data_IF_222881041653
#
_entry.id   IF_222881041653
#
_cell.length_a   1.000
_cell.length_b   1.000
_cell.length_c   1.000
_cell.angle_alpha   90.00
_cell.angle_beta   90.00
_cell.angle_gamma   90.00
#
_symmetry.space_group_name_H-M   'P 1'
#
loop_
_entity.id
_entity.type
_entity.pdbx_description
1 polymer ?
#
# COMPACT_ATOMS: atom_id res chain seq x y z
N UNK A 1 -23.30 -8.75 30.03
CA UNK A 1 -23.59 -8.41 29.53
C UNK A 1 -23.73 -6.95 29.37
N UNK A 2 -22.60 -5.95 28.99
CA UNK A 2 -22.31 -4.58 29.02
C UNK A 2 -22.78 -3.76 27.44
N UNK A 3 -23.41 -3.66 27.99
CA UNK A 3 -24.32 -1.84 26.72
C UNK A 3 -23.44 -1.65 25.66
N UNK A 4 -23.80 -1.96 24.62
CA UNK A 4 -23.53 -1.36 23.04
C UNK A 4 -23.92 -0.02 23.22
N UNK A 5 -23.97 0.72 23.64
CA UNK A 5 -23.91 1.94 23.45
C UNK A 5 -23.36 2.25 21.80
N UNK A 6 -24.12 2.69 20.95
CA UNK A 6 -24.42 2.80 19.49
C UNK A 6 -24.16 4.52 19.59
N UNK A 7 -22.60 4.51 19.78
CA UNK A 7 -21.97 5.87 19.37
C UNK A 7 -22.70 6.42 18.21
N UNK A 8 -23.53 7.24 18.09
CA UNK A 8 -24.76 8.28 16.51
C UNK A 8 -23.07 8.47 16.52
N UNK A 9 -22.78 8.14 15.28
CA UNK A 9 -21.56 9.09 14.24
C UNK A 9 -22.04 10.50 14.11
N UNK A 10 -21.52 11.36 15.02
CA UNK A 10 -22.08 13.08 14.35
C UNK A 10 -21.76 13.37 13.33
N UNK A 11 -22.35 14.06 12.71
CA UNK A 11 -21.62 14.54 11.24
C UNK A 11 -20.48 15.57 11.52
N UNK A 12 -20.21 16.88 13.16
CA UNK A 12 -19.62 17.23 13.18
C UNK A 12 -17.96 16.45 13.58
N UNK A 13 -18.11 15.16 13.87
CA UNK A 13 -16.86 14.04 13.93
C UNK A 13 -15.79 14.03 12.87
N UNK A 14 -17.26 13.94 11.69
CA UNK A 14 -16.64 13.26 10.04
C UNK A 14 -15.75 14.69 9.61
N UNK A 15 -16.60 15.47 10.24
CA UNK A 15 -16.28 16.99 9.20
C UNK A 15 -15.19 17.31 9.99
N UNK A 16 -14.89 17.29 11.50
CA UNK A 16 -13.64 18.06 11.88
C UNK A 16 -12.21 16.33 11.90
N UNK A 17 -12.91 15.39 11.42
CA UNK A 17 -11.44 14.59 10.96
C UNK A 17 -11.11 15.16 9.64
N UNK A 18 -11.71 15.50 8.81
CA UNK A 18 -11.31 15.99 7.25
C UNK A 18 -10.58 17.50 7.40
N UNK A 19 -11.44 18.15 8.34
CA UNK A 19 -10.38 19.43 9.01
C UNK A 19 -9.27 19.48 9.22
N UNK A 20 -9.18 18.34 10.46
CA UNK A 20 -8.08 17.94 10.96
C UNK A 20 -6.85 17.25 10.16
N UNK A 21 -7.43 16.91 8.80
CA UNK A 21 -6.65 16.13 7.65
C UNK A 21 -6.01 17.30 7.30
N UNK A 22 -6.88 18.56 7.06
CA UNK A 22 -6.22 19.41 5.97
C UNK A 22 -5.46 20.52 6.36
N UNK A 23 -5.72 20.61 8.03
CA UNK A 23 -4.85 21.15 8.82
C UNK A 23 -3.38 21.06 8.69
N UNK A 24 -2.96 19.44 9.02
CA UNK A 24 -2.09 19.18 9.63
C UNK A 24 -1.03 18.99 8.25
N UNK A 25 -0.12 19.46 7.46
CA UNK A 25 0.80 19.26 6.48
C UNK A 25 1.45 17.72 6.23
N UNK A 26 1.73 17.38 7.64
CA UNK A 26 1.82 15.78 7.58
C UNK A 26 0.73 14.81 7.18
N UNK A 27 -0.49 14.72 7.91
CA UNK A 27 -1.84 13.75 7.99
C UNK A 27 -2.24 14.09 6.49
N UNK A 28 -1.84 15.23 5.95
CA UNK A 28 -2.17 15.35 4.58
C UNK A 28 -1.44 14.71 3.46
N UNK A 29 -0.10 14.61 3.70
CA UNK A 29 1.07 13.76 3.11
C UNK A 29 0.30 12.42 3.23
N UNK A 30 1.01 12.11 4.16
CA UNK A 30 0.56 10.52 4.87
C UNK A 30 -0.78 10.27 4.13
N UNK A 31 -2.14 10.58 3.98
CA UNK A 31 -3.31 10.21 3.67
C UNK A 31 -3.12 10.15 2.00
N UNK A 32 -2.16 11.29 1.07
CA UNK A 32 -1.53 10.91 -0.22
C UNK A 32 -0.78 10.06 -0.36
N UNK A 33 0.00 10.00 0.40
CA UNK A 33 1.05 8.50 0.43
C UNK A 33 -0.06 7.05 0.31
N UNK A 34 -0.90 7.11 1.66
CA UNK A 34 -1.94 5.94 1.44
C UNK A 34 -3.06 5.94 0.06
N UNK A 35 -3.22 6.88 -0.27
CA UNK A 35 -4.34 7.37 -1.26
C UNK A 35 -3.44 6.65 -2.69
N UNK A 36 -2.45 7.30 -3.08
CA UNK A 36 -1.91 6.67 -3.94
C UNK A 36 -1.33 4.89 -4.35
N UNK A 37 -1.39 4.78 -2.87
CA UNK A 37 -1.02 3.17 -2.53
C UNK A 37 -2.13 2.05 -2.84
N UNK A 38 -3.96 3.05 -2.24
CA UNK A 38 -4.37 2.34 -3.21
C UNK A 38 -4.64 1.89 -4.22
N UNK A 39 -4.71 3.16 -4.96
CA UNK A 39 -5.08 3.42 -6.31
C UNK A 39 -4.14 2.93 -7.41
N UNK A 40 -2.85 2.53 -6.45
CA UNK A 40 -1.52 1.60 -7.29
C UNK A 40 -1.92 0.50 -7.45
N UNK A 41 -2.90 -0.18 -6.44
CA UNK A 41 -3.24 -1.45 -6.37
C UNK A 41 -4.51 -1.97 -7.35
N UNK A 42 -5.69 -0.56 -6.87
CA UNK A 42 -6.57 -0.97 -7.94
C UNK A 42 -6.54 -0.99 -9.06
N UNK A 43 -5.00 0.22 -9.48
CA UNK A 43 -5.10 0.12 -11.06
C UNK A 43 -4.65 -1.46 -11.32
N UNK A 44 -3.73 -1.42 -10.99
CA UNK A 44 -2.64 -2.86 -11.77
C UNK A 44 -4.32 -4.03 -11.48
N UNK A 45 -4.88 -4.27 -10.83
CA UNK A 45 -6.12 -5.18 -10.74
C UNK A 45 -7.03 -4.92 -11.86
N UNK A 46 -7.50 -3.52 -12.10
CA UNK A 46 -8.32 -3.30 -13.56
C UNK A 46 -7.89 -2.83 -14.77
N UNK A 47 -6.06 -2.77 -14.73
CA UNK A 47 -6.02 -2.64 -16.15
C UNK A 47 -5.61 -3.88 -17.20
N UNK A 48 -5.25 -4.94 -15.84
CA UNK A 48 -5.17 -6.09 -17.14
C UNK A 48 -6.22 -6.26 -17.67
N UNK A 49 -7.87 -6.14 -17.13
CA UNK A 49 -9.49 -6.67 -17.42
C UNK A 49 -9.00 -5.83 -19.04
N UNK A 50 -8.79 -4.85 -19.39
CA UNK A 50 -8.87 -4.50 -20.72
C UNK A 50 -7.62 -4.42 -21.15
N UNK A 51 -6.33 -4.99 -20.73
CA UNK A 51 -4.97 -5.06 -21.74
C UNK A 51 -5.23 -6.37 -22.17
N UNK A 52 -5.76 -7.54 -21.55
CA UNK A 52 -5.99 -8.42 -21.97
C UNK A 52 -6.67 -9.10 -22.91
N UNK A 53 -7.51 -8.48 -23.27
CA UNK A 53 -8.47 -8.07 -24.75
C UNK A 53 -7.21 -7.62 -25.64
N UNK A 54 -6.80 -6.61 -25.91
CA UNK A 54 -5.52 -6.49 -26.77
C UNK A 54 -4.91 -7.50 -27.23
N UNK A 55 -3.72 -7.81 -25.67
CA UNK A 55 -3.15 -8.22 -25.72
C UNK A 55 -3.21 -10.35 -26.68
N UNK A 56 -4.56 -10.36 -26.43
CA UNK A 56 -5.07 -11.60 -27.41
C UNK A 56 -5.08 -11.45 -28.99
N UNK A 57 -5.81 -10.14 -29.14
CA UNK A 57 -5.22 -10.00 -30.33
C UNK A 57 -4.25 -9.11 -30.83
N UNK A 58 -2.79 -9.09 -30.37
CA UNK A 58 -2.01 -8.77 -30.94
C UNK A 58 -1.13 -10.27 -31.17
N UNK A 59 -1.25 -11.31 -30.02
CA UNK A 59 -1.03 -12.26 -29.99
C UNK A 59 -1.51 -13.57 -29.80
N UNK A 60 -1.51 -14.01 -31.55
CA UNK A 60 -2.86 -15.50 -32.07
C UNK A 60 -2.22 -16.73 -30.89
N UNK A 61 -0.86 -16.59 -30.17
CA UNK A 61 -0.28 -17.74 -29.26
C UNK A 61 -1.27 -17.54 -27.82
N UNK A 62 -1.61 -16.58 -27.49
CA UNK A 62 -2.51 -16.17 -26.12
C UNK A 62 -4.00 -16.35 -26.88
N UNK A 63 -4.39 -15.70 -27.90
CA UNK A 63 -6.00 -15.93 -27.86
C UNK A 63 -5.89 -17.47 -28.36
N UNK A 64 -5.26 -18.57 -28.85
CA UNK A 64 -5.19 -19.82 -29.36
C UNK A 64 -5.02 -20.92 -27.66
N UNK A 65 -4.51 -20.09 -26.80
CA UNK A 65 -4.20 -21.06 -25.66
C UNK A 65 -4.32 -20.03 -24.50
N UNK A 66 -5.65 -20.67 -23.39
CA UNK A 66 -6.70 -20.49 -22.57
C UNK A 66 -5.45 -20.28 -21.16
N UNK A 67 -4.65 -21.47 -21.29
CA UNK A 67 -3.54 -21.25 -20.20
C UNK A 67 -2.47 -20.18 -19.58
N UNK A 68 -2.29 -19.57 -20.63
CA UNK A 68 -1.61 -18.42 -21.26
C UNK A 68 -2.08 -17.24 -20.67
N UNK A 69 -3.55 -16.81 -21.09
CA UNK A 69 -4.34 -16.06 -20.69
C UNK A 69 -4.30 -16.20 -19.16
N UNK A 70 -4.58 -17.22 -18.56
CA UNK A 70 -4.92 -17.69 -17.05
C UNK A 70 -3.33 -17.48 -16.00
N UNK A 71 -2.26 -17.80 -16.99
CA UNK A 71 -1.08 -17.78 -16.21
C UNK A 71 -0.73 -16.16 -16.07
N UNK A 72 -0.98 -15.48 -17.34
CA UNK A 72 -1.01 -13.91 -17.14
C UNK A 72 -1.47 -13.00 -15.96
N UNK A 73 -2.89 -13.42 -15.47
CA UNK A 73 -3.46 -13.01 -14.46
C UNK A 73 -3.18 -13.65 -13.10
N UNK A 74 -2.96 -14.95 -13.19
CA UNK A 74 -2.71 -15.84 -11.73
C UNK A 74 -1.09 -15.05 -11.20
N UNK A 75 -0.02 -15.21 -12.39
CA UNK A 75 1.28 -15.00 -11.63
C UNK A 75 1.44 -13.72 -10.59
N UNK A 76 0.78 -12.68 -11.34
CA UNK A 76 0.61 -11.28 -10.55
C UNK A 76 -0.15 -12.03 -9.15
N UNK A 77 -1.05 -12.54 -8.89
CA UNK A 77 -1.41 -13.13 -7.45
C UNK A 77 -0.33 -13.86 -6.76
N UNK A 78 0.29 -14.82 -7.56
CA UNK A 78 1.38 -15.53 -7.25
C UNK A 78 2.42 -14.58 -6.51
N UNK A 79 2.20 -13.46 -7.21
CA UNK A 79 3.90 -12.68 -7.21
C UNK A 79 3.18 -11.76 -5.95
N UNK A 80 2.09 -11.56 -5.63
CA UNK A 80 1.32 -10.65 -4.59
C UNK A 80 1.37 -11.63 -3.29
N UNK A 81 1.19 -12.68 -3.13
CA UNK A 81 1.32 -13.55 -2.23
C UNK A 81 3.29 -13.62 -1.33
N UNK A 82 3.69 -13.71 -2.31
CA UNK A 82 4.84 -13.87 -1.77
C UNK A 82 5.13 -12.65 -1.48
N UNK A 83 5.29 -11.69 -2.51
CA UNK A 83 5.85 -10.00 -1.71
C UNK A 83 4.73 -9.57 -0.68
N UNK A 84 3.57 -10.05 -0.06
CA UNK A 84 3.19 -10.00 0.88
C UNK A 84 3.77 -10.40 2.36
N UNK A 85 4.11 -11.60 2.19
CA UNK A 85 4.92 -12.37 2.99
C UNK A 85 6.25 -11.96 3.32
N UNK A 86 7.25 -11.40 2.25
CA UNK A 86 8.69 -10.70 2.20
C UNK A 86 8.63 -9.04 2.99
N UNK A 87 7.30 -8.36 2.11
CA UNK A 87 6.60 -7.03 2.59
C UNK A 87 7.00 -7.35 4.49
N UNK A 88 6.52 -8.12 5.13
CA UNK A 88 6.29 -8.16 6.56
C UNK A 88 7.51 -8.03 7.18
N UNK A 89 8.69 -9.01 6.54
CA UNK A 89 9.68 -9.09 6.95
C UNK A 89 10.40 -7.87 7.24
N UNK A 90 10.40 -7.39 6.00
CA UNK A 90 11.40 -5.99 5.50
C UNK A 90 10.71 -5.29 6.29
N UNK A 91 9.76 -4.91 6.35
CA UNK A 91 8.89 -3.61 7.11
C UNK A 91 9.11 -4.12 9.05
N UNK A 92 9.51 -5.11 9.10
CA UNK A 92 9.25 -5.38 10.63
C UNK A 92 11.34 -4.63 11.01
N UNK A 93 12.06 -5.25 9.82
CA UNK A 93 13.64 -5.11 9.74
C UNK A 93 13.97 -4.27 9.50
N UNK A 94 13.46 -3.27 8.37
CA UNK A 94 14.20 -1.90 7.93
C UNK A 94 13.44 -0.77 7.50
N UNK A 95 11.78 -1.16 8.22
CA UNK A 95 11.02 0.18 8.27
C UNK A 95 9.60 -0.14 7.62
N UNK A 96 8.90 0.82 7.49
CA UNK A 96 7.28 0.87 6.54
C UNK A 96 8.03 1.91 5.61
N UNK A 97 8.59 3.09 5.33
CA UNK A 97 9.22 3.80 4.11
C UNK A 97 10.31 2.88 3.11
N UNK A 98 10.65 1.92 3.75
CA UNK A 98 11.92 1.48 3.27
C UNK A 98 11.24 0.39 2.08
N UNK A 99 10.11 0.32 3.09
CA UNK A 99 9.41 -0.95 2.56
C UNK A 99 8.51 -0.53 0.59
N UNK A 100 7.54 0.61 2.09
CA UNK A 100 7.01 1.26 0.44
C UNK A 100 8.30 1.44 -1.06
N UNK A 101 9.18 2.02 -0.67
CA UNK A 101 10.06 2.40 -1.70
C UNK A 101 10.40 1.22 -2.73
N UNK A 102 10.78 0.06 -1.79
CA UNK A 102 11.78 -0.79 -2.24
C UNK A 102 10.14 -1.48 -3.26
N UNK A 103 8.77 -1.55 -2.82
CA UNK A 103 7.68 -1.95 -3.53
C UNK A 103 7.62 -0.91 -4.82
N UNK A 104 7.50 0.63 -4.85
CA UNK A 104 7.39 1.44 -5.73
C UNK A 104 8.68 0.57 -6.67
N UNK A 105 9.83 0.73 -6.68
CA UNK A 105 10.88 0.56 -7.21
C UNK A 105 10.55 -0.92 -7.96
N UNK A 106 10.38 -1.92 -7.21
CA UNK A 106 10.34 -3.30 -7.91
C UNK A 106 9.11 -3.18 -8.85
N UNK A 107 7.72 -2.59 -8.45
CA UNK A 107 6.45 -2.34 -9.21
C UNK A 107 6.72 -1.26 -10.74
N UNK A 108 7.81 -0.99 -10.46
CA UNK A 108 7.99 0.18 -11.48
C UNK A 108 8.90 -0.73 -12.95
N UNK A 109 9.78 -1.55 -12.17
CA UNK A 109 10.35 -2.27 -13.35
C UNK A 109 9.41 -3.12 -13.80
N UNK A 110 8.39 -3.73 -13.10
CA UNK A 110 7.82 -4.78 -13.54
C UNK A 110 6.48 -4.18 -14.41
N UNK A 111 6.06 -2.66 -14.50
CA UNK A 111 6.03 -1.89 -15.39
C UNK A 111 6.68 -1.66 -16.62
N UNK A 112 7.88 -1.42 -16.26
CA UNK A 112 8.57 -1.26 -17.89
C UNK A 112 8.63 -2.31 -18.44
N UNK A 113 8.94 -3.50 -17.99
CA UNK A 113 9.16 -4.81 -18.28
C UNK A 113 7.90 -5.30 -19.34
N UNK A 114 6.55 -5.24 -18.73
CA UNK A 114 5.63 -4.86 -19.86
C UNK A 114 5.65 -4.10 -20.46
N UNK A 115 5.78 -2.81 -20.76
CA UNK A 115 5.78 -1.95 -21.86
C UNK A 115 6.45 -2.43 -22.56
N UNK A 116 7.63 -2.91 -22.49
CA UNK A 116 8.72 -2.93 -23.53
C UNK A 116 8.52 -4.65 -24.47
N UNK A 117 7.62 -5.47 -23.69
CA UNK A 117 6.83 -7.08 -23.34
C UNK A 117 7.16 -7.40 -25.25
N UNK A 118 8.27 -8.13 -25.78
CA UNK A 118 8.28 -8.54 -27.18
C UNK A 118 7.70 -9.79 -27.27
N UNK A 119 7.25 -10.25 -26.10
CA UNK A 119 6.96 -11.37 -26.26
C UNK A 119 6.03 -11.71 -24.83
N UNK A 120 4.47 -12.94 -24.76
CA UNK A 120 3.81 -13.03 -23.71
C UNK A 120 4.64 -13.46 -22.55
N UNK A 121 5.80 -14.57 -22.56
CA UNK A 121 6.36 -14.83 -21.30
C UNK A 121 7.09 -13.53 -21.01
N UNK A 122 7.45 -12.80 -21.59
CA UNK A 122 7.95 -11.36 -20.93
C UNK A 122 6.87 -10.80 -20.02
N UNK A 123 5.48 -10.61 -20.49
CA UNK A 123 4.62 -10.45 -19.59
C UNK A 123 4.26 -10.73 -18.60
N UNK A 124 4.71 -11.93 -18.67
CA UNK A 124 4.08 -13.10 -17.38
C UNK A 124 5.23 -12.88 -16.34
N UNK A 125 6.97 -12.84 -16.66
CA UNK A 125 7.73 -12.17 -15.60
C UNK A 125 7.23 -10.59 -15.25
N UNK A 126 7.18 -9.76 -16.23
CA UNK A 126 6.99 -8.48 -15.50
C UNK A 126 5.12 -8.68 -14.55
N UNK A 127 4.41 -9.09 -14.93
CA UNK A 127 3.50 -9.39 -13.62
C UNK A 127 3.86 -10.01 -12.79
N UNK A 128 5.04 -11.07 -12.13
CA UNK A 128 5.62 -11.18 -11.22
C UNK A 128 5.87 -10.11 -10.31
N UNK A 129 7.00 -9.02 -11.39
CA UNK A 129 7.33 -8.30 -10.67
C UNK A 129 6.55 -7.21 -9.89
N UNK A 130 5.36 -6.70 -10.61
CA UNK A 130 4.30 -6.12 -10.38
C UNK A 130 3.60 -6.55 -9.54
N UNK A 131 2.95 -7.82 -8.96
CA UNK A 131 2.35 -8.59 -8.11
C UNK A 131 3.05 -8.56 -6.89
N UNK A 132 4.41 -8.46 -7.06
CA UNK A 132 5.50 -8.36 -5.74
C UNK A 132 5.55 -6.89 -5.09
N UNK A 133 5.57 -5.94 -5.80
CA UNK A 133 5.70 -4.89 -5.28
C UNK A 133 4.35 -4.37 -4.74
N UNK A 134 3.15 -4.80 -5.65
CA UNK A 134 1.67 -4.37 -5.49
C UNK A 134 1.30 -5.56 -3.84
N UNK A 135 1.85 -6.73 -3.46
CA UNK A 135 1.38 -7.60 -2.54
C UNK A 135 2.25 -7.10 -1.15
N UNK A 136 3.52 -6.52 -1.62
CA UNK A 136 4.57 -5.48 -0.45
C UNK A 136 3.86 -4.08 -0.04
N UNK A 137 3.20 -3.56 -1.30
CA UNK A 137 2.74 -2.02 -1.00
C UNK A 137 1.18 -2.43 0.11
N UNK A 138 0.43 -3.32 -0.49
CA UNK A 138 -0.97 -3.37 -0.04
C UNK A 138 -0.92 -3.98 1.53
N UNK A 139 0.00 -4.84 2.35
CA UNK A 139 0.76 -5.00 3.60
C UNK A 139 0.38 -3.85 3.99
N UNK A 140 1.53 -2.89 3.76
CA UNK A 140 2.88 -1.69 4.57
C UNK A 140 1.78 -0.30 4.26
N UNK A 141 1.01 -0.13 3.32
CA UNK A 141 0.25 1.08 3.34
C UNK A 141 -0.51 1.18 4.46
N UNK A 142 -1.95 0.16 4.68
CA UNK A 142 -2.89 0.45 6.13
C UNK A 142 -1.86 0.49 7.29
N UNK A 143 -0.99 -0.77 7.26
CA UNK A 143 -0.16 -0.41 8.57
C UNK A 143 0.23 0.80 8.98
N UNK A 144 1.15 1.43 7.73
CA UNK A 144 1.81 2.61 8.03
C UNK A 144 0.90 3.77 8.43
N UNK A 145 -0.38 3.86 7.68
CA UNK A 145 -1.62 4.52 8.12
C UNK A 145 -1.62 4.18 9.87
N UNK A 146 -1.96 3.50 9.70
CA UNK A 146 -2.50 2.80 11.43
C UNK A 146 -1.27 3.63 12.70
N UNK A 147 0.04 3.24 12.06
CA UNK A 147 0.90 3.43 12.93
C UNK A 147 1.52 5.06 12.85
N UNK A 148 1.02 5.85 11.92
CA UNK A 148 1.41 6.95 12.04
C UNK A 148 0.01 8.12 12.14
N UNK A 149 -0.84 7.95 12.18
CA UNK A 149 -2.30 8.74 12.30
C UNK A 149 -2.70 8.93 13.32
N UNK A 150 -3.09 10.13 13.67
CA UNK A 150 -3.70 10.24 15.18
C UNK A 150 -4.97 9.02 15.67
N UNK A 151 -5.37 8.55 16.59
CA UNK A 151 -5.98 7.39 16.84
C UNK A 151 -7.58 8.02 16.31
N UNK A 152 -7.93 9.25 16.55
CA UNK A 152 -9.67 10.13 15.97
C UNK A 152 -9.83 9.15 14.63
N UNK A 153 -8.90 9.81 13.41
CA UNK A 153 -8.69 9.77 12.33
C UNK A 153 -8.53 8.59 11.70
N UNK A 154 -7.84 7.71 12.51
CA UNK A 154 -7.51 6.41 11.91
C UNK A 154 -8.15 5.66 10.96
N UNK A 155 -9.29 5.14 11.70
CA UNK A 155 -10.24 4.60 10.81
C UNK A 155 -10.69 5.64 9.24
N UNK A 156 -10.91 6.54 9.30
CA UNK A 156 -11.10 7.52 7.89
C UNK A 156 -10.08 7.19 7.10
N UNK A 157 -8.48 7.58 7.54
CA UNK A 157 -7.74 7.10 6.84
C UNK A 157 -7.76 6.02 6.17
N UNK A 158 -7.45 4.94 6.69
CA UNK A 158 -7.78 3.47 6.40
C UNK A 158 -9.03 2.88 5.14
N UNK A 159 -10.29 3.60 5.79
CA UNK A 159 -11.28 3.60 5.03
C UNK A 159 -10.98 4.57 3.32
N UNK A 160 -10.04 5.78 3.15
CA UNK A 160 -10.11 6.36 1.97
C UNK A 160 -8.82 5.28 1.99
N UNK A 161 -7.85 4.63 2.13
CA UNK A 161 -7.18 3.63 1.26
C UNK A 161 -8.33 2.84 0.55
N UNK A 162 -9.11 2.52 1.14
CA UNK A 162 -10.09 1.52 0.56
C UNK A 162 -10.66 1.70 -0.71
N UNK A 163 -11.17 3.10 -0.32
CA UNK A 163 -12.26 4.30 -1.52
C UNK A 163 -11.02 4.35 -2.88
N UNK A 164 -9.82 4.47 -2.43
CA UNK A 164 -8.80 4.59 -3.65
C UNK A 164 -8.90 3.52 -4.42
N UNK A 165 -8.39 2.48 -3.61
CA UNK A 165 -7.81 0.90 -4.16
C UNK A 165 -9.65 1.04 -5.27
N UNK A 166 -10.92 1.08 -4.86
CA UNK A 166 -11.79 1.44 -5.91
C UNK A 166 -11.57 2.32 -6.83
N UNK A 167 -10.99 3.18 -6.40
CA UNK A 167 -11.56 4.55 -7.27
C UNK A 167 -10.10 4.56 -8.66
N UNK A 168 -8.51 3.77 -8.17
CA UNK A 168 -7.64 3.15 -9.00
C UNK A 168 -8.48 2.32 -10.34
N UNK A 169 -9.02 1.35 -9.58
CA UNK A 169 -10.00 -0.01 -10.49
C UNK A 169 -10.62 0.81 -11.53
N UNK A 170 -11.91 2.02 -11.25
CA UNK A 170 -12.72 2.83 -11.56
C UNK A 170 -11.55 3.66 -13.09
N UNK A 171 -10.53 4.31 -12.85
CA UNK A 171 -9.66 4.97 -13.25
C UNK A 171 -8.98 4.34 -14.28
N UNK A 172 -8.66 2.77 -14.06
CA UNK A 172 -8.03 2.04 -14.62
C UNK A 172 -9.06 1.52 -15.90
N UNK A 173 -10.35 1.70 -16.28
CA UNK A 173 -11.24 1.12 -16.72
C UNK A 173 -11.46 2.42 -17.92
N UNK A 174 -11.11 3.78 -17.41
CA UNK A 174 -11.15 4.88 -18.22
C UNK A 174 -10.02 4.96 -18.81
N UNK A 175 -8.84 4.37 -18.64
CA UNK A 175 -7.94 4.76 -19.03
C UNK A 175 -7.32 3.69 -20.43
N UNK A 176 -8.43 2.54 -20.30
CA UNK A 176 -8.65 1.68 -21.13
C UNK A 176 -9.52 2.34 -22.08
N UNK A 177 -10.28 2.67 -21.69
CA UNK A 177 -11.41 3.33 -22.59
C UNK A 177 -10.75 4.41 -23.38
N UNK A 178 -9.67 5.20 -22.83
CA UNK A 178 -9.21 6.11 -23.54
C UNK A 178 -8.16 5.73 -24.60
N UNK A 179 -7.72 4.45 -24.11
CA UNK A 179 -6.54 4.28 -25.40
C UNK A 179 -6.72 3.17 -26.14
N UNK A 180 -8.58 2.64 -26.54
CA UNK A 180 -8.78 1.56 -26.51
C UNK A 180 -8.10 2.07 -28.63
N UNK A 181 -8.48 3.20 -29.03
CA UNK A 181 -8.21 3.89 -30.45
C UNK A 181 -6.73 3.74 -30.78
N UNK A 182 -5.94 3.99 -29.66
CA UNK A 182 -4.09 3.90 -30.19
C UNK A 182 -3.84 2.36 -30.80
N UNK A 183 -2.79 2.82 -31.72
CA UNK A 183 -2.26 1.44 -32.06
C UNK A 183 -1.22 1.02 -31.18
N UNK A 184 -1.02 0.35 -30.94
CA UNK A 184 0.26 -0.47 -29.80
C UNK A 184 -0.68 -0.56 -28.16
N UNK A 185 -1.63 -0.27 -28.28
CA UNK A 185 -2.82 -0.41 -27.04
C UNK A 185 -2.31 -0.56 -25.89
N UNK A 186 -2.35 -1.91 -25.52
CA UNK A 186 -1.97 -2.23 -24.07
C UNK A 186 -0.37 -2.14 -23.69
N UNK A 187 0.62 -2.01 -24.52
CA UNK A 187 1.58 -1.43 -23.92
C UNK A 187 1.19 0.10 -23.73
N UNK A 188 0.51 1.07 -23.66
CA UNK A 188 0.19 2.41 -23.38
C UNK A 188 -0.29 2.24 -21.77
N UNK A 189 -1.21 1.10 -21.76
CA UNK A 189 -1.88 0.87 -20.98
C UNK A 189 -1.49 0.45 -19.79
N UNK A 190 -0.42 -0.56 -19.81
CA UNK A 190 0.43 -1.13 -19.09
C UNK A 190 1.67 -0.05 -18.44
N UNK A 191 2.51 0.92 -19.36
CA UNK A 191 3.10 1.35 -19.18
C UNK A 191 3.11 2.75 -18.54
N UNK A 192 1.86 3.44 -18.94
CA UNK A 192 1.22 4.22 -17.82
C UNK A 192 0.71 3.88 -16.37
N UNK A 193 0.78 2.62 -16.00
CA UNK A 193 1.01 1.91 -14.41
C UNK A 193 2.23 2.35 -14.00
N UNK A 194 3.58 2.74 -14.32
CA UNK A 194 4.39 3.42 -13.83
C UNK A 194 4.80 4.55 -13.64
N UNK A 195 3.87 5.43 -13.87
CA UNK A 195 3.30 6.68 -13.21
C UNK A 195 3.65 7.04 -11.83
N UNK A 196 1.71 6.38 -11.04
CA UNK A 196 1.77 6.17 -9.50
C UNK A 196 2.57 5.98 -8.93
N UNK A 197 3.37 4.53 -9.13
CA UNK A 197 4.48 4.46 -8.54
C UNK A 197 5.90 5.42 -8.28
N UNK A 198 6.21 5.76 -9.18
CA UNK A 198 7.02 7.17 -9.00
C UNK A 198 6.45 8.29 -8.62
N UNK A 199 5.61 8.35 -8.98
CA UNK A 199 5.08 9.46 -7.82
C UNK A 199 5.18 9.16 -6.44
N UNK A 200 4.40 7.96 -6.29
CA UNK A 200 4.64 7.75 -4.47
C UNK A 200 5.92 7.69 -4.04
N UNK A 201 7.06 7.00 -5.06
CA UNK A 201 8.67 7.02 -4.65
C UNK A 201 9.06 8.13 -4.07
N UNK A 202 8.44 9.05 -5.27
CA UNK A 202 9.17 10.88 -4.57
C UNK A 202 8.09 11.39 -3.64
N UNK A 203 7.09 10.82 -3.89
CA UNK A 203 6.59 11.37 -2.08
C UNK A 203 6.79 10.76 -0.70
N UNK A 204 7.59 9.66 -0.79
CA UNK A 204 7.88 9.50 0.24
C UNK A 204 9.58 9.17 0.68
N UNK A 205 9.87 9.73 -0.42
CA UNK A 205 11.28 10.51 0.09
C UNK A 205 11.12 11.34 1.05
N UNK A 206 10.24 12.42 0.99
CA UNK A 206 9.58 13.62 1.58
C UNK A 206 8.96 12.86 3.49
N UNK A 207 8.62 11.49 3.32
CA UNK A 207 7.15 11.29 4.67
C UNK A 207 8.84 10.69 5.11
N UNK A 208 8.76 10.95 6.74
CA UNK A 208 9.41 10.34 7.93
C UNK A 208 8.71 8.62 8.40
N UNK A 209 10.08 8.14 9.20
CA UNK A 209 9.17 6.72 9.11
C UNK A 209 8.35 6.66 10.34
N UNK A 210 8.04 5.52 10.39
CA UNK A 210 6.58 5.13 12.04
C UNK A 210 7.10 5.44 12.86
N UNK A 211 6.37 6.08 14.03
CA UNK A 211 7.00 6.51 14.99
C UNK A 211 7.25 5.31 15.90
N UNK A 212 6.20 4.13 15.69
CA UNK A 212 6.32 3.04 16.40
C UNK A 212 7.74 2.29 15.93
N UNK A 213 8.35 2.16 14.59
CA UNK A 213 9.12 1.73 14.05
C UNK A 213 10.21 2.24 14.69
N UNK A 214 10.49 3.86 14.72
CA UNK A 214 11.34 4.02 15.57
C UNK A 214 11.83 4.09 16.94
N UNK A 215 10.38 4.19 17.67
CA UNK A 215 10.50 3.78 19.31
C UNK A 215 11.05 2.33 19.16
N UNK A 216 10.91 1.14 18.40
CA UNK A 216 11.31 0.00 18.41
C UNK A 216 12.33 -0.29 18.31
N UNK A 217 13.49 0.60 17.36
CA UNK A 217 14.51 0.74 17.11
C UNK A 217 15.86 1.69 18.22
N UNK A 218 14.92 1.73 19.16
CA UNK A 218 15.64 2.76 20.54
C UNK A 218 16.12 3.96 19.89
N UNK A 219 15.32 4.73 19.05
CA UNK A 219 15.65 5.88 18.83
C UNK A 219 14.37 6.91 18.98
N UNK A 220 14.21 7.00 20.15
CA UNK A 220 13.61 7.64 21.39
C UNK A 220 13.21 9.19 20.45
N UNK A 221 13.86 9.85 20.34
CA UNK A 221 14.29 11.05 20.06
C UNK A 221 13.59 11.64 18.58
N UNK A 222 13.67 10.97 17.68
CA UNK A 222 13.29 10.86 16.34
C UNK A 222 12.11 10.46 16.21
N UNK A 223 11.58 9.57 17.26
CA UNK A 223 9.66 8.94 17.18
C UNK A 223 8.77 10.25 18.21
N UNK A 224 9.74 11.05 19.11
CA UNK A 224 8.89 12.21 20.04
C UNK A 224 9.24 13.13 18.63
N UNK A 225 9.68 13.30 18.20
CA UNK A 225 10.12 14.87 17.10
C UNK A 225 8.88 14.32 16.03
N UNK A 226 8.76 12.82 15.83
CA UNK A 226 7.61 13.08 14.54
C UNK A 226 6.25 12.88 15.16
N UNK A 227 5.77 12.62 16.87
CA UNK A 227 4.63 12.66 17.71
C UNK A 227 4.63 14.21 17.61
N UNK A 228 5.59 15.04 17.81
CA UNK A 228 5.68 16.58 17.99
C UNK A 228 4.46 16.95 16.47
N UNK A 229 4.85 16.66 15.33
CA UNK A 229 3.69 17.13 14.18
C UNK A 229 2.84 16.69 13.73
N UNK A 230 2.80 15.69 14.83
CA UNK A 230 1.12 15.00 14.58
C UNK A 230 -0.46 15.22 16.06
N UNK A 231 0.47 15.37 16.76
CA UNK A 231 0.23 15.78 18.04
C UNK A 231 0.28 17.08 18.62
N UNK A 232 -0.34 17.81 19.74
CA UNK A 232 -0.30 18.84 20.40
C UNK A 232 0.58 18.65 21.29
N UNK A 233 1.57 19.73 21.74
CA UNK A 233 2.72 19.09 22.77
C UNK A 233 2.35 18.56 24.19
N UNK A 234 0.98 18.99 24.85
CA UNK A 234 0.19 18.48 25.95
C UNK A 234 -0.44 16.59 26.01
N UNK A 235 -0.27 16.47 24.54
CA UNK A 235 -0.74 14.99 24.21
C UNK A 235 0.29 14.05 23.71
N UNK A 236 1.63 14.54 23.68
CA UNK A 236 2.39 13.67 22.70
C UNK A 236 3.40 12.63 23.85
N UNK A 237 3.22 13.30 25.42
CA UNK A 237 3.94 12.40 26.31
C UNK A 237 3.04 11.57 26.91
N UNK A 238 1.67 11.90 26.46
CA UNK A 238 0.58 10.67 26.66
C UNK A 238 0.73 9.48 25.71
N UNK A 239 0.84 9.66 24.38
CA UNK A 239 1.27 8.90 23.38
C UNK A 239 2.27 8.38 23.56
N UNK A 240 3.87 9.14 23.71
CA UNK A 240 4.96 8.17 24.34
C UNK A 240 5.01 7.25 25.60
N UNK A 241 4.14 7.41 26.50
CA UNK A 241 3.68 6.76 27.66
C UNK A 241 2.86 5.39 27.12
N UNK A 242 1.85 5.86 26.07
CA UNK A 242 0.82 4.75 25.58
C UNK A 242 2.20 3.80 24.58
N UNK A 243 3.05 4.49 23.69
CA UNK A 243 3.43 3.98 23.11
C UNK A 243 4.53 2.78 23.64
N UNK A 244 5.46 3.10 24.99
CA UNK A 244 5.75 2.56 25.64
C UNK A 244 4.95 1.75 26.47
N UNK A 245 4.27 1.44 26.91
CA UNK A 245 3.08 0.10 27.78
C UNK A 245 2.78 -0.76 26.41
N UNK A 246 2.36 -0.30 25.31
CA UNK A 246 2.15 -1.16 23.79
C UNK A 246 3.27 -2.36 24.02
N UNK A 247 4.48 -1.77 24.05
CA UNK A 247 5.47 -2.20 23.67
C UNK A 247 5.86 -3.11 24.59
N UNK A 248 6.32 -2.56 25.86
CA UNK A 248 6.20 -3.42 27.20
C UNK A 248 5.30 -4.89 27.20
N UNK A 249 4.06 -4.68 27.22
CA UNK A 249 3.17 -5.74 26.87
C UNK A 249 3.29 -6.72 25.48
N UNK A 250 3.61 -6.17 24.25
CA UNK A 250 4.37 -7.16 23.22
C UNK A 250 5.50 -7.53 23.45
N UNK A 251 6.32 -7.17 23.95
CA UNK A 251 7.56 -7.84 24.71
C UNK A 251 7.20 -8.64 25.54
N UNK A 252 6.88 -8.64 26.93
CA UNK A 252 6.58 -9.87 27.12
C UNK A 252 4.95 -10.76 26.61
N UNK A 253 4.37 -10.64 26.28
CA UNK A 253 3.82 -11.92 25.34
C UNK A 253 5.09 -12.04 24.36
N UNK A 254 5.77 -11.86 23.58
CA UNK A 254 6.77 -12.36 23.18
C UNK A 254 8.13 -13.63 23.93
N UNK A 255 8.08 -13.51 25.13
CA UNK A 255 8.71 -13.68 26.12
C UNK A 255 7.75 -15.18 26.64
N UNK A 256 6.55 -14.76 27.10
CA UNK A 256 5.36 -15.97 27.36
C UNK A 256 5.46 -17.23 26.26
N UNK A 257 5.31 -16.41 24.88
CA UNK A 257 5.48 -17.28 23.65
C UNK A 257 6.42 -18.39 23.39
N UNK A 258 7.79 -17.55 23.78
CA UNK A 258 8.86 -18.37 23.54
C UNK A 258 9.16 -19.27 24.50
N UNK A 259 8.87 -19.15 25.64
CA UNK A 259 8.74 -20.04 26.44
C UNK A 259 7.84 -21.25 26.32
N UNK A 260 6.47 -21.09 25.90
CA UNK A 260 5.82 -21.84 25.61
C UNK A 260 6.12 -22.64 24.04
N UNK A 261 6.75 -22.33 23.65
CA UNK A 261 7.27 -22.94 22.25
C UNK A 261 8.72 -23.42 22.30
N UNK A 262 9.50 -23.20 23.68
CA UNK A 262 10.55 -24.55 24.30
C UNK A 262 9.99 -25.31 25.10
N UNK A 263 9.32 -25.88 25.57
CA UNK A 263 8.70 -26.76 25.78
C UNK A 263 7.51 -27.61 25.10
N UNK A 264 7.70 -27.85 24.05
CA UNK A 264 6.70 -28.72 23.16
C UNK A 264 7.76 -29.57 22.33
#
# INVERSE_FOLDING_TARGET
MVEGGIAKADKTEFTECWRTAWRTPYIMRLALSAGIGGLLFGYDTGVISGALLYIRDDFESVDKKTWLQETIVSMAVAGAIVGAGCGGIINDRFGRKKSILSADFVFFIGAVIMAIAPAPWVIVVGRIFVGFGVGMASMTSPLYISESSPARIRGALVSTNGLLITGGQFLSYLINLAFTKAKGTWRWMLGVAGIPPVVQFVLMLSLPESPRWLYRQNKVDEARAILERIYPADEVDKEMKALASSMKLKRRMKLLLGTTCSLK
#
